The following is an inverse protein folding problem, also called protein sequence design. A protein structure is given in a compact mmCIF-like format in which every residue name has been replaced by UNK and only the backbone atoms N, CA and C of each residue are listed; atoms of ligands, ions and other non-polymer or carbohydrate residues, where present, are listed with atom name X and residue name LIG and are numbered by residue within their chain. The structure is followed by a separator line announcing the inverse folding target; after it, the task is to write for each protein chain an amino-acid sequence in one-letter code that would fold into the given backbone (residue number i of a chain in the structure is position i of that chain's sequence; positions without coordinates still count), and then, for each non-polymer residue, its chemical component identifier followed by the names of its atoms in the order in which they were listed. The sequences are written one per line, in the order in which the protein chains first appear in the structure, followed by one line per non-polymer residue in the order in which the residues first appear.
data_IF_902116312637
#
_entry.id   IF_902116312637
#
_cell.length_a   1.000
_cell.length_b   1.000
_cell.length_c   1.000
_cell.angle_alpha   90.00
_cell.angle_beta   90.00
_cell.angle_gamma   90.00
#
_symmetry.space_group_name_H-M   'P 1'
#
loop_
_entity.id
_entity.type
_entity.pdbx_description
1 polymer ?
#
# COMPACT_ATOMS: atom_id res chain seq x y z
N UNK A 1 0.91 14.24 9.89
CA UNK A 1 -0.27 13.86 10.51
C UNK A 1 -1.17 14.72 10.28
N UNK A 2 -1.51 15.80 10.39
CA UNK A 2 -3.08 17.12 9.97
C UNK A 2 -2.96 16.38 8.99
N UNK A 3 -2.37 16.60 7.50
CA UNK A 3 -2.86 16.15 6.23
C UNK A 3 -3.60 14.85 6.15
N UNK A 4 -3.51 13.75 6.62
CA UNK A 4 -3.96 12.15 6.64
C UNK A 4 -5.05 12.14 7.22
N UNK A 5 -5.10 13.09 8.57
CA UNK A 5 -6.40 13.22 9.07
C UNK A 5 -7.70 13.91 8.13
N UNK A 6 -6.83 15.14 7.84
CA UNK A 6 -8.15 16.16 6.96
C UNK A 6 -8.45 14.77 5.58
N UNK A 7 -7.64 14.40 5.08
CA UNK A 7 -7.91 13.66 4.28
C UNK A 7 -9.24 12.48 4.38
N UNK A 8 -8.73 11.96 5.22
CA UNK A 8 -9.74 10.65 5.93
C UNK A 8 -10.79 11.24 6.19
N UNK A 9 -11.25 12.60 6.60
CA UNK A 9 -12.51 13.42 7.59
C UNK A 9 -12.97 13.79 6.00
N UNK A 10 -12.26 14.00 5.18
CA UNK A 10 -13.27 14.38 3.69
C UNK A 10 -13.57 13.15 2.94
N UNK A 11 -12.96 12.21 3.05
CA UNK A 11 -13.18 10.77 2.56
C UNK A 11 -13.28 9.48 3.95
N UNK A 12 -14.08 9.49 4.15
CA UNK A 12 -14.30 8.78 5.49
C UNK A 12 -14.15 6.95 4.80
N UNK A 13 -14.34 6.56 3.72
CA UNK A 13 -14.82 5.49 3.32
C UNK A 13 -13.47 5.07 2.31
N UNK A 14 -12.38 6.28 2.53
CA UNK A 14 -11.15 5.66 1.65
C UNK A 14 -10.22 5.64 2.29
N UNK A 15 -9.08 4.77 2.03
CA UNK A 15 -7.82 4.28 2.71
C UNK A 15 -7.04 5.57 2.33
N UNK A 16 -6.45 6.07 3.26
CA UNK A 16 -5.35 7.20 3.02
C UNK A 16 -3.34 6.19 3.22
N UNK A 17 -3.57 6.74 2.17
CA UNK A 17 -1.75 5.81 1.53
C UNK A 17 -0.75 6.73 1.64
N UNK A 18 0.40 6.65 2.65
CA UNK A 18 1.19 7.32 1.82
C UNK A 18 2.02 6.60 1.36
N UNK A 19 2.71 8.13 0.11
CA UNK A 19 3.77 7.75 -0.72
C UNK A 19 5.49 8.26 -0.48
N UNK A 20 6.18 7.17 -0.46
CA UNK A 20 7.27 8.01 0.47
C UNK A 20 7.88 8.88 -0.50
N UNK A 21 7.77 9.86 -0.07
CA UNK A 21 9.20 10.97 -0.79
C UNK A 21 10.60 10.93 -0.07
N UNK A 22 11.70 10.37 -0.87
CA UNK A 22 12.85 9.89 -0.32
C UNK A 22 14.06 10.86 -0.34
N UNK A 23 14.29 11.57 0.78
CA UNK A 23 15.33 12.83 0.93
C UNK A 23 16.93 12.65 0.45
N UNK A 24 17.27 11.45 0.73
CA UNK A 24 18.63 10.68 0.56
C UNK A 24 18.30 9.50 -0.26
N UNK A 25 19.55 9.15 -0.94
CA UNK A 25 19.74 7.87 -1.63
C UNK A 25 18.96 6.49 -0.99
N UNK A 26 17.61 5.97 -0.97
CA UNK A 26 17.75 4.67 -0.61
C UNK A 26 18.46 3.71 -0.88
N UNK A 27 18.66 2.58 0.14
CA UNK A 27 19.67 1.43 -0.46
C UNK A 27 19.02 0.95 -1.68
N UNK A 28 19.71 0.38 -2.71
CA UNK A 28 18.94 -0.10 -3.53
C UNK A 28 18.11 -1.36 -4.11
N UNK A 29 18.79 -2.22 -2.84
CA UNK A 29 17.83 -3.43 -3.11
C UNK A 29 16.51 -3.15 -1.88
N UNK A 30 16.26 -2.32 -1.31
CA UNK A 30 14.73 -1.77 -0.68
C UNK A 30 14.22 -1.17 -1.48
N UNK A 31 14.59 -0.26 -2.54
CA UNK A 31 14.10 0.00 -3.99
C UNK A 31 13.43 -1.11 -4.42
N UNK A 32 14.34 -2.35 -5.48
CA UNK A 32 13.97 -2.99 -6.20
C UNK A 32 12.91 -3.56 -5.59
N UNK A 33 12.92 -3.95 -3.96
CA UNK A 33 12.03 -5.24 -3.65
C UNK A 33 10.68 -4.53 -3.86
N UNK A 34 10.62 -3.20 -3.47
CA UNK A 34 9.55 -2.02 -3.02
C UNK A 34 9.01 -2.50 -4.52
N UNK A 35 9.83 -2.13 -5.65
CA UNK A 35 9.12 -2.31 -6.99
C UNK A 35 8.40 -3.25 -7.30
N UNK A 36 8.70 -4.58 -6.97
CA UNK A 36 8.29 -5.59 -7.27
C UNK A 36 6.92 -5.73 -6.26
N UNK A 37 6.95 -5.47 -5.17
CA UNK A 37 5.36 -5.85 -4.43
C UNK A 37 4.76 -4.71 -4.86
N UNK A 38 5.34 -3.98 -5.29
CA UNK A 38 3.95 -2.53 -5.66
C UNK A 38 3.53 -2.79 -7.09
N UNK A 39 4.44 -3.47 -7.72
CA UNK A 39 4.09 -3.98 -9.77
C UNK A 39 2.56 -5.42 -9.07
N UNK A 40 3.35 -6.47 -8.30
CA UNK A 40 2.17 -7.19 -7.74
C UNK A 40 0.91 -6.43 -7.10
N UNK A 41 0.49 -5.65 -6.62
CA UNK A 41 -0.17 -5.32 -5.58
C UNK A 41 -0.90 -4.11 -6.77
N UNK A 42 0.00 -3.46 -7.82
CA UNK A 42 -1.22 -2.95 -8.69
C UNK A 42 -1.95 -3.89 -9.86
N UNK A 43 -1.04 -5.47 -9.90
CA UNK A 43 -2.10 -6.06 -10.82
C UNK A 43 -2.71 -6.83 -10.31
N UNK A 44 -2.61 -7.18 -8.75
CA UNK A 44 -3.51 -7.74 -8.11
C UNK A 44 -5.36 -6.69 -8.27
N UNK A 45 -4.58 -6.07 -8.35
CA UNK A 45 -5.57 -4.21 -8.48
C UNK A 45 -6.20 -3.90 -9.31
N UNK A 46 -5.79 -4.52 -10.26
CA UNK A 46 -6.31 -4.04 -11.57
C UNK A 46 -5.68 -2.49 -11.52
N UNK A 47 -4.62 -1.73 -11.31
CA UNK A 47 -4.38 -0.32 -11.58
C UNK A 47 -4.69 0.45 -11.05
N UNK A 48 -5.72 -0.03 -9.54
CA UNK A 48 -6.56 0.73 -8.94
C UNK A 48 -5.82 2.01 -8.07
N UNK A 49 -4.39 2.26 -8.71
CA UNK A 49 -4.40 3.52 -8.04
C UNK A 49 -3.31 3.22 -6.57
N UNK A 50 -3.11 1.98 -6.24
CA UNK A 50 -1.80 2.14 -4.97
C UNK A 50 -0.92 2.39 -5.03
N UNK A 51 -0.48 3.54 -4.45
CA UNK A 51 1.35 4.10 -5.15
C UNK A 51 2.31 3.37 -4.25
N UNK A 52 1.84 3.25 -3.01
CA UNK A 52 3.11 2.29 -2.56
C UNK A 52 2.15 1.19 -1.63
N UNK A 53 2.40 -0.16 -1.91
CA UNK A 53 2.46 -1.13 -0.42
C UNK A 53 3.18 -1.50 0.94
N UNK A 54 4.28 -0.93 0.99
CA UNK A 54 5.53 -1.06 1.85
C UNK A 54 5.30 -0.09 2.78
N UNK A 55 4.90 1.19 2.25
CA UNK A 55 4.62 2.14 3.41
C UNK A 55 3.55 2.23 4.27
N UNK A 56 3.80 1.90 5.86
CA UNK A 56 3.31 1.68 6.80
C UNK A 56 2.75 3.28 7.56
N UNK A 57 2.45 4.04 6.97
CA UNK A 57 2.21 5.82 7.33
C UNK A 57 0.81 5.07 6.67
N UNK A 58 -0.43 5.07 7.18
CA UNK A 58 -1.80 5.16 6.44
C UNK A 58 -2.98 5.20 7.61
N UNK A 59 -4.17 5.32 6.86
CA UNK A 59 -5.06 5.55 7.78
C UNK A 59 -6.35 4.43 6.89
N UNK A 60 -7.39 3.82 7.61
CA UNK A 60 -7.93 2.78 7.45
C UNK A 60 -9.40 2.83 7.10
N UNK A 61 -10.73 2.61 6.70
CA UNK A 61 -11.81 3.08 7.02
C UNK A 61 -12.11 1.44 8.52
N UNK A 62 -12.10 1.96 8.96
CA UNK A 62 -12.60 1.01 10.21
C UNK A 62 -13.33 0.18 10.30
N UNK A 63 -15.28 0.07 9.42
CA UNK A 63 -15.79 -0.72 9.56
C UNK A 63 -15.01 -2.07 8.51
N UNK A 64 -14.81 -1.45 7.07
CA UNK A 64 -14.35 -2.46 6.07
C UNK A 64 -13.06 -3.35 6.44
N UNK A 65 -12.20 -2.47 7.19
CA UNK A 65 -11.01 -3.21 7.81
C UNK A 65 -11.42 -4.49 9.05
N UNK A 66 -12.15 -3.52 9.80
CA UNK A 66 -12.45 -5.30 10.86
C UNK A 66 -12.78 -6.01 10.11
N UNK A 67 -14.07 -5.58 9.24
CA UNK A 67 -14.75 -7.16 8.68
C UNK A 67 -13.68 -7.87 7.73
N UNK A 68 -12.64 -7.34 7.09
CA UNK A 68 -11.46 -8.01 6.36
C UNK A 68 -10.70 -8.39 7.90
N UNK A 69 -10.60 -8.07 8.77
CA UNK A 69 -9.55 -8.97 10.27
C UNK A 69 -10.38 -9.60 10.32
N UNK A 70 -11.30 -10.05 10.25
CA UNK A 70 -12.18 -10.82 10.82
C UNK A 70 -12.51 -12.28 9.75
N UNK A 71 -11.67 -12.06 8.69
CA UNK A 71 -12.21 -12.98 7.78
C UNK A 71 -10.56 -13.81 7.62
N UNK A 72 -9.56 -12.80 7.98
CA UNK A 72 -8.01 -13.06 7.33
C UNK A 72 -7.29 -12.94 8.48
N UNK A 73 -7.23 -14.40 9.33
CA UNK A 73 -5.81 -14.43 10.32
C UNK A 73 -4.64 -14.58 9.77
N UNK A 74 -4.34 -14.35 8.63
CA UNK A 74 -2.85 -14.54 8.49
C UNK A 74 -2.23 -13.23 8.29
N UNK A 75 -2.74 -12.20 8.15
CA UNK A 75 -2.22 -10.51 8.18
C UNK A 75 -1.43 -10.38 9.12
N UNK A 76 -0.70 -10.69 9.52
CA UNK A 76 0.27 -10.28 11.03
C UNK A 76 1.15 -9.84 11.07
N UNK A 77 2.01 -9.38 10.03
CA UNK A 77 3.40 -8.88 9.98
C UNK A 77 3.68 -7.44 9.09
N UNK A 78 4.75 -7.77 8.09
CA UNK A 78 5.18 -6.69 7.08
C UNK A 78 4.27 -7.45 5.41
N UNK A 79 3.53 -8.01 5.53
CA UNK A 79 2.34 -8.52 4.77
C UNK A 79 0.99 -7.96 5.19
N UNK A 80 1.52 -7.47 6.14
CA UNK A 80 -0.33 -7.00 6.58
C UNK A 80 -0.58 -5.90 5.85
N UNK A 81 0.22 -4.40 5.60
CA UNK A 81 -0.19 -3.46 4.96
C UNK A 81 -0.29 -3.59 3.07
N UNK A 82 0.30 -4.36 2.94
CA UNK A 82 0.25 -4.94 1.34
C UNK A 82 -1.13 -5.56 1.37
N UNK A 83 -1.14 -6.63 1.86
CA UNK A 83 -2.19 -7.30 1.88
C UNK A 83 -3.73 -6.86 1.77
N UNK A 84 -3.78 -6.19 3.30
CA UNK A 84 -5.09 -4.93 3.55
C UNK A 84 -5.24 -4.02 2.90
N UNK A 85 -4.41 -3.41 2.13
CA UNK A 85 -4.69 -2.38 0.56
C UNK A 85 -5.43 -3.28 -0.37
N UNK A 86 -4.72 -4.57 -1.19
CA UNK A 86 -5.06 -5.23 -1.79
C UNK A 86 -6.67 -5.89 -1.71
N UNK A 87 -6.98 -6.59 -0.60
CA UNK A 87 -8.21 -6.65 -0.44
C UNK A 87 -9.45 -5.84 -0.22
N UNK A 88 -8.74 -4.98 0.66
CA UNK A 88 -9.72 -2.93 0.63
C UNK A 88 -10.03 -2.86 -0.80
N UNK A 89 -9.25 -3.16 -1.54
CA UNK A 89 -9.34 -2.51 -3.05
C UNK A 89 -10.30 -3.29 -3.70
N UNK A 90 -10.10 -4.60 -3.30
CA UNK A 90 -11.38 -5.86 -3.77
C UNK A 90 -13.04 -5.46 -3.25
N UNK A 91 -12.82 -5.26 -1.88
CA UNK A 91 -13.99 -4.49 -1.15
C UNK A 91 -14.34 -3.41 -1.74
N UNK A 92 -14.00 -2.47 -2.62
CA UNK A 92 -14.51 -1.62 -2.94
C UNK A 92 -14.22 -0.21 -2.81
N UNK A 93 -13.05 -0.48 -1.89
CA UNK A 93 -12.48 1.10 -0.46
C UNK A 93 -11.54 1.50 -1.77
N UNK A 94 -11.73 2.84 -1.92
CA UNK A 94 -10.60 3.81 -2.91
C UNK A 94 -9.35 4.34 -2.09
N UNK A 95 -8.35 3.59 -2.62
CA UNK A 95 -6.95 4.52 -2.63
C UNK A 95 -6.56 5.79 -2.90
N UNK A 96 -6.38 6.52 -1.39
CA UNK A 96 -6.11 8.24 -1.86
C UNK A 96 -4.57 8.25 -1.16
N UNK A 97 -3.84 8.46 -2.14
CA UNK A 97 -1.89 8.79 -1.89
C UNK A 97 -1.68 10.05 -1.56
N UNK A 98 -0.91 10.05 -0.23
CA UNK A 98 -0.38 11.15 0.00
C UNK A 98 1.31 11.05 -0.13
N UNK A 99 1.36 12.81 -0.19
CA UNK A 99 3.33 12.23 -0.03
C UNK A 99 3.46 12.13 1.19
N UNK A 100 4.68 12.04 1.64
CA UNK A 100 4.65 11.44 3.10
C UNK A 100 6.68 11.71 2.90
N UNK A 101 7.76 12.74 3.49
CA UNK A 101 9.05 12.98 3.48
C UNK A 101 9.43 11.40 4.06
N UNK A 102 10.18 10.49 3.71
CA UNK A 102 11.27 9.06 4.58
C UNK A 102 12.43 9.63 4.43
N UNK A 103 13.05 9.61 5.24
CA UNK A 103 14.32 9.25 5.62
C UNK A 103 14.91 8.23 6.36
N UNK A 104 15.96 7.47 5.73
CA UNK A 104 16.83 6.04 6.03
C UNK A 104 17.77 6.75 7.20
N UNK A 105 17.43 6.37 8.31
CA UNK A 105 18.75 6.51 9.12
C UNK A 105 20.12 5.50 8.51
N UNK A 106 20.93 5.77 8.54
CA UNK A 106 21.90 4.80 8.81
C UNK A 106 21.99 4.06 9.83
N UNK A 107 23.23 3.11 9.78
CA UNK A 107 23.42 2.60 11.31
C UNK A 107 24.39 3.40 12.24
N UNK A 108 25.27 3.74 11.99
CA UNK A 108 25.91 5.07 12.35
C UNK A 108 24.79 6.23 13.34
N UNK A 109 23.67 6.39 12.68
CA UNK A 109 22.34 7.20 13.07
C UNK A 109 21.49 6.45 13.84
N UNK A 110 21.85 5.30 14.61
CA UNK A 110 20.96 4.61 15.17
C UNK A 110 19.95 4.03 14.61
N UNK A 111 19.89 3.60 13.32
CA UNK A 111 19.03 2.94 12.64
C UNK A 111 19.18 1.36 12.51
N UNK A 112 17.75 0.53 13.08
CA UNK A 112 17.45 -0.34 13.36
C UNK A 112 16.77 -0.75 12.14
N UNK A 113 17.06 -1.99 11.53
CA UNK A 113 15.92 -2.47 10.84
C UNK A 113 15.38 -4.00 11.12
N UNK A 114 14.64 -4.45 11.39
CA UNK A 114 14.18 -5.54 11.61
C UNK A 114 13.75 -6.68 10.85
N UNK A 115 13.66 -6.27 9.76
CA UNK A 115 13.50 -6.71 8.57
C UNK A 115 14.32 -8.20 8.57
N UNK A 116 14.32 -9.01 7.96
CA UNK A 116 15.18 -10.37 7.83
C UNK A 116 14.80 -10.69 6.23
N UNK A 117 15.48 -10.44 5.48
CA UNK A 117 15.41 -10.60 4.15
C UNK A 117 15.16 -11.93 3.78
N UNK A 118 15.49 -13.21 4.21
CA UNK A 118 15.07 -14.66 3.75
C UNK A 118 13.34 -14.84 3.93
N UNK A 119 13.24 -14.57 5.26
CA UNK A 119 12.01 -14.98 5.86
C UNK A 119 10.59 -14.02 5.18
N UNK A 120 11.09 -12.70 5.52
CA UNK A 120 9.92 -11.86 5.63
C UNK A 120 10.27 -11.80 3.83
N UNK A 121 11.22 -12.17 2.90
CA UNK A 121 10.74 -12.12 1.73
C UNK A 121 10.00 -13.25 1.31
N UNK A 122 10.10 -14.73 1.63
CA UNK A 122 9.28 -15.91 1.51
C UNK A 122 7.60 -15.56 2.05
N UNK A 123 7.48 -14.54 3.04
CA UNK A 123 6.20 -14.42 3.68
C UNK A 123 5.47 -13.68 2.40
N UNK A 124 6.29 -12.61 1.93
CA UNK A 124 5.57 -11.84 1.03
C UNK A 124 5.18 -12.33 -0.47
N UNK A 125 6.41 -13.25 -0.71
CA UNK A 125 5.89 -14.09 -2.09
C UNK A 125 4.52 -14.65 -1.58
N UNK A 126 4.41 -15.38 -0.73
CA UNK A 126 3.37 -16.43 -0.31
C UNK A 126 2.19 -15.16 0.23
N UNK A 127 2.44 -14.55 0.47
CA UNK A 127 1.38 -13.33 0.58
C UNK A 127 0.96 -13.01 -0.88
N UNK A 128 1.83 -13.05 -2.06
CA UNK A 128 1.34 -12.01 -3.14
C UNK A 128 1.14 -13.61 -4.15
N UNK A 129 1.34 -14.97 -3.43
CA UNK A 129 0.98 -15.95 -3.76
C UNK A 129 -0.65 -16.24 -4.08
N UNK A 130 -1.04 -16.22 -2.54
CA UNK A 130 -2.46 -16.30 -2.25
C UNK A 130 -3.08 -14.80 -2.78
N UNK A 131 -2.55 -14.16 -2.56
CA UNK A 131 -3.67 -12.85 -3.77
C UNK A 131 -3.59 -13.16 -5.14
N UNK A 132 -2.80 -13.52 -5.75
CA UNK A 132 -2.75 -14.00 -6.87
C UNK A 132 -3.74 -15.18 -7.15
N UNK A 133 -3.91 -16.10 -6.74
CA UNK A 133 -5.25 -16.53 -6.49
C UNK A 133 -6.41 -15.83 -6.15
N UNK A 134 -6.52 -15.52 -5.16
CA UNK A 134 -7.99 -14.76 -4.81
C UNK A 134 -7.96 -13.37 -6.48
N UNK A 135 -7.18 -13.22 -6.89
CA UNK A 135 -7.58 -12.24 -7.96
C UNK A 135 -8.06 -12.66 -9.15
N UNK A 136 -7.47 -14.14 -9.31
CA UNK A 136 -7.80 -14.77 -10.42
C UNK A 136 -9.59 -15.30 -10.40
N UNK A 137 -9.70 -15.84 -9.20
CA UNK A 137 -11.35 -16.09 -9.03
C UNK A 137 -12.32 -14.77 -8.90
N UNK A 138 -11.81 -13.59 -8.51
CA UNK A 138 -12.58 -12.36 -8.72
C UNK A 138 -12.19 -11.37 -10.16
N UNK A 139 -11.39 -11.94 -10.93
CA UNK A 139 -11.01 -11.38 -11.90
C UNK A 139 -12.50 -10.53 -13.02
N UNK A 140 -13.10 -11.54 -13.17
CA UNK A 140 -14.49 -11.23 -13.87
C UNK A 140 -15.47 -10.32 -12.76
N UNK A 141 -15.70 -10.19 -11.83
CA UNK A 141 -16.40 -9.59 -11.32
C UNK A 141 -15.78 -8.02 -10.79
N UNK A 142 -14.05 -7.93 -10.99
CA UNK A 142 -13.40 -7.02 -10.97
C UNK A 142 -13.57 -5.82 -12.39
N UNK A 143 -13.74 -6.73 -13.07
CA UNK A 143 -13.68 -6.25 -14.77
C UNK A 143 -14.83 -5.72 -14.79
N UNK A 144 -16.11 -6.07 -14.28
CA UNK A 144 -17.38 -5.39 -14.38
C UNK A 144 -17.28 -4.15 -13.50
N UNK A 145 -16.92 -4.20 -12.51
CA UNK A 145 -16.86 -3.39 -11.48
C UNK A 145 -15.86 -2.09 -11.64
N UNK A 146 -14.89 -1.92 -12.96
CA UNK A 146 -13.51 -1.09 -12.95
C UNK A 146 -14.42 0.33 -13.36
N UNK A 147 -14.62 0.94 -12.48
CA UNK A 147 -14.75 2.52 -12.33
C UNK A 147 -13.47 3.16 -12.45
N UNK A 148 -12.79 4.07 -13.04
CA UNK A 148 -12.01 4.42 -13.83
C UNK A 148 -11.94 5.29 -12.80
N UNK A 149 -9.92 5.04 -12.21
CA UNK A 149 -9.81 5.47 -11.00
C UNK A 149 -9.12 7.31 -11.57
N UNK A 150 -9.78 8.39 -11.28
CA UNK A 150 -9.19 9.51 -11.74
C UNK A 150 -7.89 9.65 -11.59
N UNK A 151 -7.20 10.13 -12.92
CA UNK A 151 -5.52 10.41 -12.43
C UNK A 151 -5.79 11.45 -11.61
N UNK A 152 -4.52 11.40 -10.68
CA UNK A 152 -3.81 12.45 -9.97
C UNK A 152 -3.91 13.63 -10.76
N UNK A 153 -4.75 14.37 -10.80
CA UNK A 153 -4.13 15.87 -11.29
C UNK A 153 -2.78 16.36 -11.20
N UNK A 154 -1.94 16.58 -11.78
CA UNK A 154 -0.32 17.34 -11.36
C UNK A 154 -0.06 18.28 -10.75
N UNK A 155 -0.20 18.39 -9.48
CA UNK A 155 -0.22 19.87 -8.49
C UNK A 155 0.69 20.09 -9.43
N UNK A 156 0.25 21.78 -9.56
CA UNK A 156 0.50 22.90 -9.96
C UNK A 156 2.41 23.09 -9.05
N UNK A 157 3.38 22.81 -9.50
CA UNK A 157 4.56 23.28 -8.85
C UNK A 157 4.37 24.95 -8.49
N UNK A 158 4.05 24.99 -7.05
CA UNK A 158 4.14 26.46 -6.65
C UNK A 158 5.75 27.35 -6.56
N UNK A 159 6.10 28.13 -7.32
CA UNK A 159 7.29 28.01 -7.68
C UNK A 159 7.30 29.67 -6.93
N UNK A 160 8.15 29.09 -5.89
CA UNK A 160 8.49 30.09 -4.66
C UNK A 160 10.01 30.20 -4.97
#
# INVERSE_FOLDING_TARGET
IPDFMAASRRQPEAMILGLPQFGSEPPLVRVKGRRISNFWTNLETLWRGIGDSLCGFRVYPIAPLASLMRRQIWMRRYDFDAEASVRLCWAGVTPVNLPIPVRYLKPEEGGISHFRYGRDNLLLTWMHLRLMLGFLLRLPRLLLTSRPVPRPTPQARTRS
#
